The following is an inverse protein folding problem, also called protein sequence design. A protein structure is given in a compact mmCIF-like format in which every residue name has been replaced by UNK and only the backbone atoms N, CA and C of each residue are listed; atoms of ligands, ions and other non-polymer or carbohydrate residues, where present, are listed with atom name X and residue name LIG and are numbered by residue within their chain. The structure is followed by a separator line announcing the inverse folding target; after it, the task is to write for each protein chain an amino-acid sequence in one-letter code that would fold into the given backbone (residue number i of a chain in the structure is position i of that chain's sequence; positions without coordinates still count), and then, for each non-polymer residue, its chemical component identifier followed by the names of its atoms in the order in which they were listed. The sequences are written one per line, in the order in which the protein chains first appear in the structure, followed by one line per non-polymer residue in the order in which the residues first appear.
data_IF_872181461175
#
_entry.id   IF_872181461175
#
_cell.length_a   1.000
_cell.length_b   1.000
_cell.length_c   1.000
_cell.angle_alpha   90.00
_cell.angle_beta   90.00
_cell.angle_gamma   90.00
#
_symmetry.space_group_name_H-M   'P 1'
#
loop_
_entity.id
_entity.type
_entity.pdbx_description
1 polymer ?
#
# COMPACT_ATOMS: atom_id res chain seq x y z
N UNK A 1 -13.90 25.11 -0.82
CA UNK A 1 -12.88 23.80 0.00
C UNK A 1 -12.45 24.95 1.11
N UNK A 2 -11.84 24.28 1.94
CA UNK A 2 -11.39 25.12 3.81
C UNK A 2 -9.64 24.83 2.91
N UNK A 3 -8.68 26.30 3.61
CA UNK A 3 -7.40 26.10 3.15
C UNK A 3 -6.91 25.07 4.02
N UNK A 4 -5.68 24.83 3.30
CA UNK A 4 -4.94 23.29 3.71
C UNK A 4 -4.56 23.68 5.03
N UNK A 5 -4.00 25.03 4.97
CA UNK A 5 -3.70 26.02 6.73
C UNK A 5 -4.65 26.06 7.49
N UNK A 6 -5.92 25.95 7.26
CA UNK A 6 -6.55 25.81 8.32
C UNK A 6 -6.81 24.93 8.88
N UNK A 7 -6.91 23.81 8.29
CA UNK A 7 -7.80 22.28 8.67
C UNK A 7 -6.22 22.01 9.44
N UNK A 8 -5.21 22.36 9.13
CA UNK A 8 -3.33 21.73 9.31
C UNK A 8 -3.79 22.50 10.89
N UNK A 9 -4.25 23.56 11.21
CA UNK A 9 -4.40 24.44 12.28
C UNK A 9 -5.56 23.78 13.47
N UNK A 10 -6.66 23.61 12.62
CA UNK A 10 -7.84 22.38 13.08
C UNK A 10 -7.29 21.40 14.31
N UNK A 11 -6.51 20.57 12.93
CA UNK A 11 -5.95 19.06 13.83
C UNK A 11 -4.87 19.37 14.47
N UNK A 12 -4.47 20.70 14.43
CA UNK A 12 -2.79 20.64 15.34
C UNK A 12 -2.92 20.26 17.13
N UNK A 13 -4.23 20.09 17.30
CA UNK A 13 -4.94 19.51 18.76
C UNK A 13 -4.18 18.03 18.36
N UNK A 14 -3.81 17.28 17.53
CA UNK A 14 -3.30 16.14 16.87
C UNK A 14 -1.83 16.16 16.91
N UNK A 15 -0.65 17.13 17.14
CA UNK A 15 0.56 17.50 16.49
C UNK A 15 1.14 16.21 17.46
N UNK A 16 1.42 15.48 16.99
CA UNK A 16 2.65 14.35 17.67
C UNK A 16 3.26 13.66 16.99
N UNK A 17 4.46 13.42 17.34
CA UNK A 17 5.53 12.36 15.99
C UNK A 17 4.64 11.17 16.51
N UNK A 18 4.90 9.84 15.30
CA UNK A 18 4.50 8.93 15.77
C UNK A 18 5.47 8.00 16.43
N UNK A 19 5.00 7.18 17.36
CA UNK A 19 5.70 6.48 18.79
C UNK A 19 5.78 4.84 17.45
N UNK A 20 6.43 4.79 17.12
CA UNK A 20 7.15 3.41 16.16
C UNK A 20 6.91 2.10 17.41
N UNK A 21 8.05 2.42 18.30
CA UNK A 21 7.81 1.60 19.42
C UNK A 21 6.37 0.71 20.06
N UNK A 22 5.60 1.53 20.19
CA UNK A 22 3.93 1.50 20.06
C UNK A 22 3.16 0.77 19.18
N UNK A 23 3.51 1.27 17.63
CA UNK A 23 2.79 0.32 16.67
C UNK A 23 3.10 -0.79 16.72
N UNK A 24 4.86 -0.50 16.52
CA UNK A 24 5.13 -2.47 17.06
C UNK A 24 4.63 -3.30 18.08
N UNK A 25 4.68 -2.77 19.33
CA UNK A 25 4.25 -3.05 20.72
C UNK A 25 2.28 -3.77 20.17
N UNK A 26 1.32 -3.21 19.70
CA UNK A 26 0.63 -3.41 19.31
C UNK A 26 -0.03 -3.92 17.67
N UNK A 27 1.03 -3.92 17.13
CA UNK A 27 1.45 -5.23 15.93
C UNK A 27 2.60 -5.46 15.92
N UNK A 28 2.77 -6.28 16.31
CA UNK A 28 4.16 -7.14 16.76
C UNK A 28 4.26 -8.12 15.26
N UNK A 29 3.63 -7.91 14.83
CA UNK A 29 3.65 -9.23 13.51
C UNK A 29 4.75 -8.35 12.36
N UNK A 30 4.52 -6.82 12.32
CA UNK A 30 4.69 -6.48 11.23
C UNK A 30 6.63 -6.22 11.72
N UNK A 31 7.13 -6.69 12.21
CA UNK A 31 9.18 -6.85 12.48
C UNK A 31 9.15 -8.15 12.62
N UNK A 32 8.59 -9.62 12.82
CA UNK A 32 8.58 -10.57 12.68
C UNK A 32 9.45 -11.14 11.50
N UNK A 33 10.43 -12.43 11.64
CA UNK A 33 10.89 -12.32 10.20
C UNK A 33 10.20 -13.54 9.80
N UNK A 34 10.20 -13.74 8.25
CA UNK A 34 9.61 -15.16 7.79
C UNK A 34 7.85 -15.02 8.17
N UNK A 35 7.65 -14.26 7.67
CA UNK A 35 6.09 -14.38 7.58
C UNK A 35 5.58 -14.67 5.77
N UNK A 36 4.33 -14.93 5.88
CA UNK A 36 4.25 -15.03 4.65
C UNK A 36 3.19 -13.62 4.23
N UNK A 37 3.37 -13.40 3.08
CA UNK A 37 2.49 -12.35 2.81
C UNK A 37 2.01 -12.26 1.50
N UNK A 38 0.56 -11.01 1.14
CA UNK A 38 0.45 -10.98 -0.28
C UNK A 38 -0.19 -9.52 -0.02
N UNK A 39 0.79 -9.16 -1.83
CA UNK A 39 0.41 -7.70 -1.62
C UNK A 39 -0.20 -7.24 -2.97
N UNK A 40 -0.40 -5.83 -3.13
CA UNK A 40 -0.74 -5.09 -4.31
C UNK A 40 0.04 -5.36 -5.27
N UNK A 41 -0.51 -5.55 -6.54
CA UNK A 41 0.48 -6.20 -7.61
C UNK A 41 0.62 -4.36 -8.45
N UNK A 42 0.86 -3.58 -7.95
CA UNK A 42 1.88 -2.40 -8.26
C UNK A 42 3.47 -2.22 -7.72
N UNK A 43 3.96 -0.96 -8.02
CA UNK A 43 4.78 -0.50 -7.94
C UNK A 43 5.46 -0.42 -6.08
N UNK A 44 4.32 -0.20 -5.21
CA UNK A 44 4.03 0.11 -3.65
C UNK A 44 4.13 -1.19 -2.73
N UNK A 45 3.03 -1.99 -3.17
CA UNK A 45 3.00 -3.33 -3.31
C UNK A 45 4.22 -4.26 -3.32
N UNK A 46 5.03 -4.18 -4.37
CA UNK A 46 6.64 -4.72 -5.19
C UNK A 46 7.73 -4.53 -4.22
N UNK A 47 7.34 -2.98 -3.89
CA UNK A 47 8.61 -2.61 -3.41
C UNK A 47 8.19 -2.88 -1.89
N UNK A 48 7.14 -2.60 -1.19
CA UNK A 48 6.93 -3.36 -0.04
C UNK A 48 7.68 -4.98 -0.18
N UNK A 49 7.10 -5.90 -0.36
CA UNK A 49 7.65 -7.23 -0.84
C UNK A 49 8.92 -7.45 -0.60
N UNK A 50 9.70 -5.91 -1.54
CA UNK A 50 10.85 -6.40 -1.91
C UNK A 50 11.54 -6.01 -0.46
N UNK A 51 11.19 -4.89 -0.02
CA UNK A 51 11.96 -4.65 1.38
C UNK A 51 11.52 -5.66 2.86
N UNK A 52 10.73 -6.40 2.52
CA UNK A 52 10.23 -7.01 3.94
C UNK A 52 11.36 -8.88 3.68
N UNK A 53 11.14 -8.97 2.76
CA UNK A 53 11.79 -10.46 1.97
C UNK A 53 13.61 -10.15 2.31
N UNK A 54 14.24 -9.09 1.85
CA UNK A 54 15.51 -8.57 2.46
C UNK A 54 15.73 -8.24 3.58
N UNK A 55 15.30 -7.88 4.38
CA UNK A 55 15.37 -7.43 5.76
C UNK A 55 14.81 -8.55 6.80
N UNK A 56 13.66 -8.95 6.55
CA UNK A 56 12.99 -10.08 7.33
C UNK A 56 12.57 -11.22 6.82
N UNK A 57 13.12 -11.69 5.93
CA UNK A 57 13.09 -12.87 4.64
C UNK A 57 11.83 -14.02 4.65
N UNK A 58 10.84 -12.50 4.59
CA UNK A 58 9.38 -12.24 4.10
C UNK A 58 9.00 -13.39 2.64
N UNK A 59 8.09 -14.21 2.71
CA UNK A 59 8.06 -14.98 1.60
C UNK A 59 6.21 -14.03 1.14
N UNK A 60 6.82 -13.97 -0.01
CA UNK A 60 5.49 -13.39 -0.78
C UNK A 60 4.57 -14.61 -1.61
N UNK A 61 3.56 -15.04 -1.13
CA UNK A 61 2.39 -15.94 -1.41
C UNK A 61 1.16 -16.15 -2.08
N UNK A 62 0.94 -14.56 -2.71
CA UNK A 62 -0.11 -14.77 -3.15
C UNK A 62 -0.01 -12.73 -3.51
N UNK A 63 -1.34 -12.06 -4.03
CA UNK A 63 -1.48 -10.93 -5.13
C UNK A 63 -2.91 -10.49 -4.97
N UNK A 64 -3.12 -9.40 -4.43
CA UNK A 64 -4.68 -8.85 -4.35
C UNK A 64 -4.65 -7.22 -4.73
N UNK A 65 -5.94 -7.55 -5.94
CA UNK A 65 -6.00 -6.08 -6.66
C UNK A 65 -7.20 -5.18 -6.31
N UNK A 66 -7.84 -5.49 -5.20
CA UNK A 66 -9.27 -5.44 -5.33
C UNK A 66 -10.22 -6.23 -5.81
N UNK A 67 -10.25 -7.00 -6.81
CA UNK A 67 -11.14 -7.78 -7.64
C UNK A 67 -10.82 -8.97 -7.37
N UNK A 68 -9.64 -9.30 -7.16
CA UNK A 68 -8.96 -10.91 -7.88
C UNK A 68 -8.18 -10.71 -6.92
N UNK A 69 -7.82 -11.80 -5.91
CA UNK A 69 -7.03 -12.56 -4.96
C UNK A 69 -6.28 -13.50 -5.82
N UNK A 70 -4.82 -14.27 -6.11
CA UNK A 70 -4.31 -15.43 -5.88
C UNK A 70 -3.53 -15.80 -4.57
N UNK A 71 -3.54 -16.64 -4.06
CA UNK A 71 -2.95 -17.16 -2.42
C UNK A 71 -2.50 -18.48 -2.57
N UNK A 72 -1.11 -18.82 -1.82
CA UNK A 72 -0.84 -20.24 -2.21
C UNK A 72 -2.03 -21.15 -1.76
N UNK A 73 -2.40 -21.92 -2.04
CA UNK A 73 -3.49 -23.18 -1.33
C UNK A 73 -3.25 -23.38 -0.27
N UNK A 74 -2.16 -23.46 0.19
CA UNK A 74 -1.68 -23.84 1.74
C UNK A 74 -1.76 -23.10 2.66
N UNK A 75 -2.39 -21.83 2.35
CA UNK A 75 -2.48 -20.54 3.32
C UNK A 75 -3.92 -20.70 3.31
N UNK A 76 -4.19 -19.89 4.14
CA UNK A 76 -5.34 -19.02 4.82
C UNK A 76 -5.24 -17.58 4.36
N UNK A 77 -6.09 -16.35 4.43
CA UNK A 77 -5.93 -15.08 4.54
C UNK A 77 -5.56 -14.87 6.30
N UNK A 78 -6.12 -15.42 7.32
CA UNK A 78 -5.63 -15.17 8.36
C UNK A 78 -4.15 -15.63 8.70
N UNK A 79 -3.49 -16.59 7.51
CA UNK A 79 -2.13 -16.93 7.61
C UNK A 79 -0.90 -15.84 7.58
N UNK A 80 -1.27 -14.75 6.60
CA UNK A 80 -0.93 -14.02 5.75
C UNK A 80 -0.95 -12.53 5.96
N UNK A 81 0.34 -11.78 6.10
CA UNK A 81 0.15 -10.35 6.29
C UNK A 81 -0.40 -9.58 5.20
N UNK A 82 -0.98 -8.64 4.37
CA UNK A 82 -1.58 -7.67 3.38
C UNK A 82 -0.20 -6.83 3.34
N UNK A 83 -0.01 -6.38 2.48
CA UNK A 83 0.55 -5.35 2.01
C UNK A 83 0.71 -4.52 1.09
N UNK A 84 0.39 -3.33 1.67
CA UNK A 84 0.20 -2.12 0.47
C UNK A 84 -1.86 -2.23 0.52
N UNK A 85 -2.59 -2.83 1.49
CA UNK A 85 -3.95 -2.66 1.01
C UNK A 85 -4.19 -2.57 2.58
N UNK A 86 -5.80 -2.18 3.02
CA UNK A 86 -6.11 -2.40 4.27
C UNK A 86 -7.56 -3.17 4.23
N UNK A 87 -7.60 -4.52 5.09
CA UNK A 87 -8.41 -5.38 5.27
C UNK A 87 -9.08 -5.46 6.49
N UNK A 88 -10.55 -4.96 5.95
CA UNK A 88 -11.62 -4.77 7.08
C UNK A 88 -12.05 -5.79 7.82
N UNK A 89 -11.11 -6.69 8.69
CA UNK A 89 -11.00 -7.94 9.24
C UNK A 89 -10.27 -7.77 10.74
N UNK A 90 -10.88 -8.04 12.04
CA UNK A 90 -9.83 -7.72 13.51
C UNK A 90 -9.38 -8.65 12.91
N UNK A 91 -9.43 -9.94 12.31
CA UNK A 91 -8.26 -11.15 12.30
C UNK A 91 -7.55 -10.98 11.21
N UNK A 92 -7.02 -10.41 10.61
CA UNK A 92 -6.38 -9.98 9.56
C UNK A 92 -5.12 -9.07 9.59
N UNK A 93 -3.97 -9.57 9.31
CA UNK A 93 -3.23 -8.54 9.59
C UNK A 93 -2.99 -7.60 8.23
N UNK A 94 -3.16 -6.63 8.05
CA UNK A 94 -2.72 -5.37 6.81
C UNK A 94 -1.76 -4.24 7.35
N UNK A 95 -1.54 -3.59 6.25
CA UNK A 95 -0.66 -2.54 6.06
C UNK A 95 -1.38 -1.90 4.74
N UNK A 96 -1.73 -0.25 4.72
CA UNK A 96 -2.30 0.11 3.59
C UNK A 96 -2.33 2.01 4.18
N UNK A 97 -2.71 2.87 3.33
CA UNK A 97 -3.00 4.02 3.54
C UNK A 97 -4.14 4.34 2.87
N UNK A 98 -4.68 4.11 1.95
CA UNK A 98 -5.90 4.64 1.39
C UNK A 98 -6.78 4.51 2.03
N UNK A 99 -7.38 3.79 2.96
CA UNK A 99 -8.52 4.13 3.60
C UNK A 99 -8.93 5.65 4.88
N UNK A 100 -9.85 5.96 4.61
CA UNK A 100 -10.50 7.19 5.26
C UNK A 100 -12.43 6.78 6.34
N UNK A 101 -12.01 6.82 7.25
CA UNK A 101 -13.53 6.98 7.59
C UNK A 101 -14.50 8.19 7.06
N UNK A 102 -15.49 7.80 7.12
CA UNK A 102 -16.41 8.77 6.60
C UNK A 102 -16.80 10.37 7.70
N UNK A 103 -17.00 9.20 9.02
CA UNK A 103 -17.16 10.47 10.20
C UNK A 103 -16.62 9.78 11.05
N UNK A 104 -16.48 10.60 11.96
CA UNK A 104 -15.42 10.36 13.24
C UNK A 104 -16.90 9.07 14.54
N UNK A 105 -18.12 9.74 14.24
CA UNK A 105 -19.01 8.73 14.69
C UNK A 105 -18.87 7.36 14.82
N UNK A 106 -18.14 6.76 13.66
CA UNK A 106 -17.84 5.19 13.33
C UNK A 106 -16.73 5.13 13.82
N UNK A 107 -16.01 5.90 14.03
CA UNK A 107 -14.57 5.71 14.26
C UNK A 107 -14.68 4.11 15.28
N UNK A 108 -15.50 3.85 16.75
CA UNK A 108 -14.91 2.90 17.75
C UNK A 108 -15.40 1.55 16.72
N UNK A 109 -16.32 1.29 15.88
CA UNK A 109 -16.72 0.70 15.22
C UNK A 109 -15.41 0.09 14.19
N UNK A 110 -15.10 1.18 13.28
CA UNK A 110 -14.30 0.70 11.68
C UNK A 110 -12.79 0.32 12.83
N UNK A 111 -12.25 1.41 14.13
CA UNK A 111 -11.44 0.72 14.39
C UNK A 111 -11.14 -0.26 15.14
N UNK A 112 -12.41 -1.00 15.53
CA UNK A 112 -12.46 -2.48 15.87
C UNK A 112 -11.97 -3.27 14.93
N UNK A 113 -12.86 -3.21 14.09
CA UNK A 113 -12.67 -3.95 12.44
C UNK A 113 -10.87 -3.98 12.10
N UNK A 114 -10.58 -2.77 12.34
CA UNK A 114 -8.82 -2.73 11.78
C UNK A 114 -7.80 -2.23 12.84
N UNK A 115 -8.15 -2.84 13.59
CA UNK A 115 -6.97 -3.07 15.07
C UNK A 115 -5.89 -3.94 14.86
N UNK A 116 -6.18 -5.23 14.03
CA UNK A 116 -4.90 -6.00 13.04
C UNK A 116 -4.70 -4.96 12.41
N UNK A 117 -4.87 -3.68 12.04
CA UNK A 117 -4.29 -3.42 10.51
C UNK A 117 -3.09 -1.86 11.28
N UNK A 118 -2.09 -1.81 10.62
CA UNK A 118 -1.76 -0.67 10.42
C UNK A 118 -2.18 0.39 9.51
N UNK A 119 -2.76 1.81 9.98
CA UNK A 119 -3.37 2.36 8.82
C UNK A 119 -3.18 4.10 9.33
N UNK A 120 -2.27 5.07 8.77
CA UNK A 120 -1.78 6.31 9.14
C UNK A 120 -3.28 6.86 9.40
N UNK A 121 -4.19 7.38 8.71
CA UNK A 121 -5.25 8.03 8.82
C UNK A 121 -5.98 7.76 9.77
N UNK A 122 -6.26 6.36 10.35
CA UNK A 122 -6.53 5.92 11.87
C UNK A 122 -5.67 6.25 13.10
N UNK A 123 -3.95 6.20 12.58
CA UNK A 123 -3.52 6.69 13.79
C UNK A 123 -3.57 8.24 13.75
N UNK A 124 -3.94 9.10 13.25
CA UNK A 124 -3.90 11.03 12.97
C UNK A 124 -5.86 11.02 13.27
N UNK A 125 -6.32 9.77 13.37
CA UNK A 125 -7.80 10.51 13.90
C UNK A 125 -8.47 10.81 12.90
N UNK A 126 -8.00 10.75 11.48
CA UNK A 126 -8.78 11.71 10.27
C UNK A 126 -10.04 10.99 10.14
N UNK A 127 -10.71 11.63 9.20
CA UNK A 127 -11.94 11.13 9.10
C UNK A 127 -11.98 12.23 7.34
N UNK A 128 -13.31 11.90 6.97
CA UNK A 128 -13.40 12.73 5.57
C UNK A 128 -13.49 13.93 5.62
N UNK A 129 -14.00 14.63 6.63
CA UNK A 129 -13.74 16.25 6.70
C UNK A 129 -12.44 17.13 6.17
N UNK A 130 -11.22 16.12 6.83
CA UNK A 130 -9.74 16.39 6.92
C UNK A 130 -9.25 15.96 5.33
N UNK A 131 -10.35 15.28 4.75
CA UNK A 131 -9.44 14.73 3.28
C UNK A 131 -8.40 15.16 3.01
N UNK A 132 -8.23 16.44 2.70
CA UNK A 132 -6.83 16.81 2.08
C UNK A 132 -5.71 17.00 2.71
N UNK A 133 -5.95 16.41 4.17
CA UNK A 133 -4.85 15.85 5.12
C UNK A 133 -4.93 14.82 4.81
N UNK A 134 -5.65 13.87 4.08
CA UNK A 134 -5.06 12.11 4.52
C UNK A 134 -3.46 11.66 3.64
N UNK A 135 -3.07 10.52 4.23
CA UNK A 135 -1.52 10.11 4.24
C UNK A 135 -0.98 10.40 2.80
N UNK A 136 -0.08 10.76 2.27
CA UNK A 136 -0.10 11.93 1.02
C UNK A 136 1.64 10.84 0.33
N UNK A 137 1.68 9.62 1.27
CA UNK A 137 3.06 8.88 0.57
C UNK A 137 2.52 7.94 0.40
N UNK A 138 3.59 6.64 -0.05
CA UNK A 138 3.12 5.48 -0.22
C UNK A 138 3.36 4.59 0.73
N UNK A 139 2.58 3.45 0.85
CA UNK A 139 2.71 2.64 2.01
C UNK A 139 4.71 2.18 2.06
N UNK A 140 5.07 2.07 1.41
CA UNK A 140 6.42 1.72 1.46
C UNK A 140 7.64 2.68 2.15
N UNK A 141 6.70 4.11 2.52
CA UNK A 141 7.62 5.00 3.43
C UNK A 141 7.31 4.87 4.85
N UNK A 142 6.14 4.49 5.01
CA UNK A 142 5.77 3.85 6.34
C UNK A 142 6.51 2.87 7.03
N UNK A 143 6.52 1.75 5.90
CA UNK A 143 7.09 0.40 6.44
C UNK A 143 8.96 0.87 6.73
N UNK A 144 9.49 1.52 5.70
CA UNK A 144 11.14 2.02 6.32
C UNK A 144 11.23 3.40 7.61
N UNK A 145 10.09 3.47 7.88
CA UNK A 145 10.00 4.46 9.18
C UNK A 145 9.59 3.32 10.31
N UNK A 146 8.94 2.76 10.27
CA UNK A 146 8.71 1.01 11.44
C UNK A 146 10.08 0.43 11.21
N UNK A 147 10.61 -0.08 10.51
CA UNK A 147 11.73 -0.87 10.49
C UNK A 147 13.16 -0.07 10.56
N UNK A 148 12.76 0.96 10.37
CA UNK A 148 13.96 2.00 10.33
C UNK A 148 14.30 2.32 12.59
N UNK A 149 13.05 2.89 12.98
CA UNK A 149 13.01 3.32 14.31
C UNK A 149 13.14 2.02 15.36
N UNK A 150 12.45 0.28 15.00
CA UNK A 150 12.31 -0.56 15.60
C UNK A 150 13.16 -1.99 15.59
N UNK A 151 13.73 -1.82 14.24
CA UNK A 151 14.58 -3.21 14.10
C UNK A 151 16.00 -3.22 13.68
N UNK A 152 16.41 -2.38 12.45
CA UNK A 152 17.93 -2.31 11.83
C UNK A 152 17.57 -0.82 11.04
N UNK A 153 18.36 -0.45 10.88
CA UNK A 153 18.58 0.81 10.02
C UNK A 153 18.75 0.63 9.12
N UNK A 154 17.62 0.93 8.33
CA UNK A 154 17.71 0.86 6.85
C UNK A 154 18.57 1.77 5.70
N UNK A 155 19.40 0.71 4.91
CA UNK A 155 20.44 1.16 4.18
C UNK A 155 19.58 1.44 2.51
N UNK A 156 20.05 3.13 2.26
CA UNK A 156 19.14 3.15 0.94
C UNK A 156 20.43 3.72 -0.08
N UNK A 157 20.19 3.13 -1.01
CA UNK A 157 20.99 4.24 -2.14
C UNK A 157 20.87 4.81 -2.71
N UNK A 158 21.75 5.87 -3.27
CA UNK A 158 21.02 7.31 -3.88
C UNK A 158 19.88 7.10 -4.71
N UNK A 159 20.60 5.73 -5.57
CA UNK A 159 19.46 5.39 -6.82
C UNK A 159 18.05 5.04 -6.44
N UNK A 160 17.63 4.71 -5.22
CA UNK A 160 16.65 4.30 -4.11
C UNK A 160 15.65 5.09 -4.34
N UNK A 161 15.97 7.25 -4.41
CA UNK A 161 15.17 8.10 -4.02
C UNK A 161 14.48 7.63 -5.81
N UNK A 162 14.42 7.28 -6.87
CA UNK A 162 13.34 7.79 -8.26
C UNK A 162 12.60 6.32 -8.18
N UNK A 163 12.87 4.88 -7.55
CA UNK A 163 11.27 4.10 -7.48
C UNK A 163 10.98 4.73 -6.18
N UNK A 164 11.55 5.06 -4.82
CA UNK A 164 10.59 5.22 -3.98
C UNK A 164 9.71 6.79 -3.87
N UNK A 165 10.20 7.87 -4.65
CA UNK A 165 9.04 8.93 -5.35
C UNK A 165 8.00 8.09 -6.36
N UNK A 166 8.62 7.38 -7.63
CA UNK A 166 7.38 7.32 -8.67
C UNK A 166 6.49 6.17 -7.58
N UNK A 167 6.55 5.72 -6.92
CA UNK A 167 5.46 5.07 -6.11
C UNK A 167 4.12 5.70 -5.62
N UNK A 168 2.78 5.11 -6.09
CA UNK A 168 1.85 5.95 -5.47
C UNK A 168 1.64 7.21 -6.07
N UNK A 169 2.87 7.59 -6.94
CA UNK A 169 2.73 9.45 -7.46
C UNK A 169 3.78 9.83 -6.96
N UNK A 170 3.95 9.54 -5.30
CA UNK A 170 4.50 10.38 -4.45
C UNK A 170 5.76 11.60 -5.19
N UNK A 171 6.19 11.54 -5.98
CA UNK A 171 6.93 12.15 -6.52
C UNK A 171 6.15 13.46 -7.14
N UNK A 172 4.28 13.04 -8.06
CA UNK A 172 3.58 14.53 -8.10
C UNK A 172 2.74 14.90 -6.88
N UNK A 173 2.93 14.07 -5.75
CA UNK A 173 2.36 14.58 -4.62
C UNK A 173 2.71 15.57 -3.57
N UNK A 174 4.41 15.32 -4.07
CA UNK A 174 5.39 16.23 -2.81
C UNK A 174 5.38 17.93 -3.43
N UNK A 175 4.98 18.37 -4.85
CA UNK A 175 4.85 19.20 -5.38
C UNK A 175 3.30 19.67 -5.33
N UNK A 176 2.52 19.14 -5.25
CA UNK A 176 0.58 18.89 -5.30
C UNK A 176 0.43 19.90 -4.19
N UNK A 177 0.92 18.97 -2.98
CA UNK A 177 0.54 19.06 -1.85
C UNK A 177 1.06 19.45 -0.25
N UNK A 178 2.20 19.80 -0.77
CA UNK A 178 3.91 20.64 0.25
C UNK A 178 3.57 20.63 1.37
N UNK A 179 2.49 21.11 2.13
CA UNK A 179 1.90 21.29 3.32
C UNK A 179 1.38 20.17 4.06
N UNK A 180 0.85 19.48 3.18
CA UNK A 180 0.22 18.39 3.98
C UNK A 180 1.58 17.26 4.06
N UNK A 181 2.60 17.30 2.68
CA UNK A 181 3.33 16.20 3.05
C UNK A 181 4.88 16.32 4.29
N UNK A 182 5.06 18.30 3.98
CA UNK A 182 5.57 18.36 5.29
C UNK A 182 5.33 18.08 6.23
N UNK A 183 3.38 18.01 6.90
CA UNK A 183 3.70 17.57 8.01
C UNK A 183 3.60 16.19 8.40
N UNK A 184 3.08 15.34 7.29
CA UNK A 184 3.15 14.01 7.56
C UNK A 184 4.66 13.84 7.45
N UNK A 185 5.78 14.10 7.30
CA UNK A 185 7.13 13.93 7.38
C UNK A 185 8.15 14.42 8.62
N UNK A 186 7.35 14.97 9.04
CA UNK A 186 7.50 15.68 10.38
C UNK A 186 6.89 14.27 11.48
N UNK A 187 5.46 14.09 11.03
CA UNK A 187 5.36 13.08 11.61
C UNK A 187 5.51 12.03 11.48
N UNK A 188 6.27 11.34 10.78
CA UNK A 188 6.79 10.22 10.55
C UNK A 188 8.51 10.48 10.82
N UNK A 189 9.03 11.77 11.47
CA UNK A 189 10.07 11.76 12.39
C UNK A 189 11.48 11.85 10.85
N UNK A 190 10.53 12.35 10.02
CA UNK A 190 11.87 12.64 8.64
C UNK A 190 12.93 13.27 8.86
N UNK A 191 12.67 14.47 9.61
CA UNK A 191 13.33 15.76 10.01
C UNK A 191 14.73 15.28 10.79
N UNK A 192 14.81 13.78 11.46
CA UNK A 192 15.79 13.49 12.50
C UNK A 192 16.83 12.93 11.32
N UNK A 193 18.15 13.84 11.29
CA UNK A 193 19.18 13.38 10.18
C UNK A 193 19.84 11.77 10.09
N UNK A 194 19.39 11.10 11.12
CA UNK A 194 20.14 9.66 11.33
C UNK A 194 18.49 8.85 10.81
N UNK A 195 17.84 9.26 10.70
CA UNK A 195 16.52 8.61 9.80
C UNK A 195 16.53 8.05 8.28
N UNK A 196 16.03 7.10 8.16
CA UNK A 196 16.49 6.67 6.53
C UNK A 196 15.37 7.65 5.46
N UNK A 197 14.37 8.11 6.36
CA UNK A 197 13.23 9.20 5.44
C UNK A 197 13.81 10.43 5.57
N UNK A 198 14.86 10.63 6.26
CA UNK A 198 15.46 12.23 6.35
C UNK A 198 16.19 12.18 5.12
N UNK A 199 16.88 10.84 4.77
CA UNK A 199 17.92 10.97 3.31
C UNK A 199 16.91 10.62 2.55
N UNK A 200 15.90 10.25 2.32
CA UNK A 200 14.95 9.90 1.41
C UNK A 200 14.84 11.75 0.59
N UNK A 201 14.00 12.06 1.69
CA UNK A 201 12.83 13.54 1.89
C UNK A 201 13.74 14.55 1.77
N UNK A 202 15.02 14.40 2.66
CA UNK A 202 15.55 15.78 2.95
C UNK A 202 17.04 15.99 2.83
N UNK A 203 17.64 14.90 1.62
CA UNK A 203 18.51 15.40 0.52
C UNK A 203 19.37 16.35 0.20
N UNK A 204 19.97 16.97 0.33
CA UNK A 204 20.64 18.27 -0.38
C UNK A 204 21.04 18.10 -2.14
N UNK A 205 20.97 16.44 -2.58
CA UNK A 205 21.77 15.77 -3.48
C UNK A 205 21.54 16.09 -4.95
N UNK A 206 19.77 16.13 -4.59
CA UNK A 206 19.10 16.54 -5.96
C UNK A 206 18.54 17.52 -5.77
N UNK A 207 19.18 18.47 -6.93
CA UNK A 207 18.42 19.40 -7.70
C UNK A 207 16.97 19.58 -8.11
N UNK A 208 16.21 20.26 -8.26
CA UNK A 208 14.75 20.02 -8.90
C UNK A 208 14.90 19.27 -10.11
N UNK A 209 16.19 19.29 -11.30
CA UNK A 209 16.47 19.63 -12.90
C UNK A 209 17.16 18.16 -12.68
N UNK A 210 17.63 17.80 -11.48
CA UNK A 210 19.08 16.64 -11.61
C UNK A 210 17.87 15.61 -11.30
N UNK A 211 16.65 15.61 -10.44
CA UNK A 211 15.54 14.92 -9.95
C UNK A 211 14.54 14.38 -11.62
N UNK A 212 14.25 15.81 -12.18
CA UNK A 212 13.76 14.73 -12.90
C UNK A 212 14.44 14.62 -13.66
N UNK A 213 15.73 14.95 -14.22
CA UNK A 213 16.46 13.58 -14.96
C UNK A 213 16.37 12.68 -14.70
N UNK A 214 16.69 12.29 -12.97
CA UNK A 214 16.93 10.93 -12.82
C UNK A 214 15.75 10.11 -12.64
N UNK A 215 14.64 10.77 -12.44
CA UNK A 215 12.71 10.35 -12.97
C UNK A 215 12.88 9.94 -14.25
N UNK A 216 13.14 10.71 -15.30
CA UNK A 216 12.93 10.35 -16.55
C UNK A 216 14.10 9.02 -16.75
N UNK A 217 14.62 9.04 -16.64
CA UNK A 217 15.52 7.86 -16.63
C UNK A 217 15.06 6.58 -16.03
N UNK A 218 14.64 6.69 -14.80
CA UNK A 218 14.13 5.59 -14.20
C UNK A 218 12.41 4.99 -14.76
N UNK A 219 11.84 6.08 -15.86
CA UNK A 219 10.95 5.88 -16.20
C UNK A 219 10.97 5.07 -17.70
N UNK A 220 12.02 5.73 -18.72
CA UNK A 220 12.47 4.64 -19.43
C UNK A 220 12.91 3.41 -19.51
N UNK A 221 13.69 3.02 -18.06
CA UNK A 221 13.54 1.86 -17.84
C UNK A 221 12.94 1.17 -17.25
N UNK A 222 11.46 1.74 -16.77
CA UNK A 222 10.26 0.96 -16.40
C UNK A 222 9.41 0.39 -17.90
N UNK A 223 9.70 1.79 -18.94
CA UNK A 223 8.96 1.50 -19.98
C UNK A 223 9.51 0.63 -21.13
N UNK A 224 10.73 0.07 -21.18
CA UNK A 224 11.49 -1.10 -21.78
C UNK A 224 10.75 -2.32 -21.46
N UNK A 225 9.87 -2.46 -20.36
CA UNK A 225 9.33 -3.62 -19.19
C UNK A 225 8.17 -3.34 -19.86
N UNK A 226 7.25 -2.59 -20.59
CA UNK A 226 5.81 -2.63 -20.71
C UNK A 226 5.75 -3.03 -21.86
N UNK A 227 4.33 -3.44 -21.90
CA UNK A 227 4.24 -4.51 -23.14
C UNK A 227 2.87 -3.96 -23.77
N UNK A 228 1.71 -3.88 -24.71
CA UNK A 228 0.50 -3.17 -25.09
C UNK A 228 -0.01 -3.20 -24.66
N UNK A 229 -0.60 -2.33 -23.68
CA UNK A 229 -1.86 -2.18 -23.14
C UNK A 229 -1.50 -2.83 -21.41
N UNK A 230 -0.09 -2.83 -21.40
CA UNK A 230 0.29 -3.42 -20.10
C UNK A 230 1.83 -2.23 -19.71
N UNK A 231 1.40 -1.87 -18.35
CA UNK A 231 2.77 -0.47 -18.02
C UNK A 231 3.73 -1.97 -17.25
N UNK A 232 4.88 -1.71 -17.66
CA UNK A 232 6.12 -2.48 -17.00
C UNK A 232 6.09 -2.70 -15.15
N UNK A 233 5.55 -1.65 -14.55
CA UNK A 233 5.42 -1.37 -13.31
C UNK A 233 4.52 -1.99 -12.24
N UNK A 234 3.58 -3.11 -12.72
CA UNK A 234 2.66 -3.76 -12.34
C UNK A 234 2.36 -5.36 -12.81
N UNK A 235 1.86 -5.95 -12.05
CA UNK A 235 1.23 -7.26 -12.45
C UNK A 235 -0.17 -7.03 -12.54
N UNK A 236 -0.30 -7.14 -13.71
CA UNK A 236 -2.75 -6.78 -13.38
C UNK A 236 -2.95 -8.59 -13.57
N UNK A 237 -3.21 -8.66 -12.23
CA UNK A 237 -4.10 -10.33 -11.89
C UNK A 237 -5.64 -10.00 -12.47
N UNK A 238 -6.04 -8.84 -12.48
CA UNK A 238 -7.73 -8.94 -12.78
C UNK A 238 -8.42 -7.76 -14.53
N UNK A 239 -9.43 -8.37 -15.38
CA UNK A 239 -9.60 -7.64 -16.06
C UNK A 239 -10.44 -6.33 -15.35
N UNK A 240 -10.92 -5.74 -16.21
CA UNK A 240 -12.33 -4.31 -15.35
C UNK A 240 -13.09 -4.71 -15.34
N UNK A 241 -14.07 -6.21 -15.62
CA UNK A 241 -15.07 -6.75 -14.84
C UNK A 241 -14.39 -7.73 -13.58
N UNK A 242 -12.95 -7.62 -13.43
CA UNK A 242 -12.76 -8.32 -12.51
C UNK A 242 -13.13 -10.09 -13.08
N UNK A 243 -12.79 -10.36 -14.37
CA UNK A 243 -12.40 -11.83 -15.15
C UNK A 243 -10.70 -11.77 -14.81
N UNK A 244 -9.88 -12.89 -14.08
CA UNK A 244 -9.13 -13.27 -14.32
C UNK A 244 -8.31 -13.18 -15.29
N UNK A 245 -7.05 -12.16 -15.16
CA UNK A 245 -6.35 -11.94 -16.22
C UNK A 245 -4.76 -12.13 -15.73
N UNK A 246 -3.54 -12.57 -16.84
CA UNK A 246 -2.53 -13.56 -16.49
C UNK A 246 -2.80 -14.09 -15.55
N UNK A 247 -3.48 -15.14 -15.57
CA UNK A 247 -3.62 -16.10 -14.35
C UNK A 247 -4.10 -17.51 -15.48
N UNK A 248 -3.39 -18.24 -15.61
CA UNK A 248 -3.68 -19.76 -16.05
C UNK A 248 -3.82 -20.82 -14.90
N UNK A 249 -4.02 -21.76 -15.62
CA UNK A 249 -5.11 -23.00 -14.99
C UNK A 249 -4.20 -24.32 -15.13
N UNK A 250 -3.81 -25.13 -14.23
CA UNK A 250 -2.86 -25.98 -14.14
C UNK A 250 -3.54 -27.19 -14.77
N UNK A 251 -3.15 -28.93 -14.64
CA UNK A 251 -3.43 -29.88 -15.02
C UNK A 251 -3.97 -30.39 -13.82
N UNK A 252 -3.85 -30.01 -12.49
CA UNK A 252 -4.67 -30.07 -11.53
C UNK A 252 -5.45 -29.18 -10.81
N UNK A 253 -5.68 -28.18 -11.48
CA UNK A 253 -6.61 -27.69 -11.16
C UNK A 253 -6.29 -26.40 -10.67
N UNK A 254 -4.79 -25.99 -10.29
CA UNK A 254 -4.24 -25.38 -9.54
C UNK A 254 -4.47 -23.80 -10.17
N UNK A 255 -3.77 -22.93 -9.71
CA UNK A 255 -3.55 -21.81 -10.39
C UNK A 255 -2.42 -20.86 -10.44
N UNK A 256 -2.01 -20.57 -11.67
CA UNK A 256 -0.44 -20.26 -11.63
C UNK A 256 -0.43 -19.06 -12.47
N UNK A 257 0.22 -17.96 -12.28
CA UNK A 257 0.93 -16.98 -13.57
C UNK A 257 1.51 -16.98 -14.61
N UNK A 258 0.37 -16.43 -15.49
CA UNK A 258 1.59 -16.51 -16.92
C UNK A 258 3.04 -15.99 -17.01
N UNK A 259 3.65 -16.97 -17.68
CA UNK A 259 4.55 -16.90 -17.62
C UNK A 259 5.49 -15.34 -18.54
N UNK A 260 4.90 -15.08 -18.84
CA UNK A 260 5.38 -13.68 -20.15
C UNK A 260 4.87 -12.64 -18.67
N UNK A 261 3.84 -12.71 -18.05
CA UNK A 261 3.44 -11.66 -16.80
C UNK A 261 4.20 -11.55 -15.81
N UNK A 262 4.73 -12.74 -15.49
CA UNK A 262 5.84 -13.43 -14.16
C UNK A 262 7.23 -12.76 -14.86
N UNK A 263 7.91 -12.75 -15.63
CA UNK A 263 8.54 -12.36 -16.35
C UNK A 263 9.32 -10.59 -16.38
N UNK A 264 8.00 -10.06 -16.98
CA UNK A 264 7.95 -8.82 -16.59
C UNK A 264 8.04 -8.12 -15.07
N UNK A 265 7.55 -8.77 -14.73
CA UNK A 265 6.87 -8.43 -13.09
C UNK A 265 8.40 -8.63 -12.30
N UNK A 266 9.07 -9.91 -12.46
CA UNK A 266 10.09 -10.23 -12.05
C UNK A 266 11.58 -9.17 -12.43
N UNK A 267 11.46 -8.64 -13.52
CA UNK A 267 12.58 -7.51 -14.08
C UNK A 267 12.20 -6.18 -13.85
N UNK A 268 10.95 -5.92 -13.49
CA UNK A 268 10.71 -4.83 -12.23
C UNK A 268 11.07 -4.71 -11.16
N UNK A 269 11.09 -6.23 -10.61
CA UNK A 269 11.71 -6.50 -8.93
C UNK A 269 12.38 -6.39 -9.31
N UNK A 270 13.75 -6.47 -10.08
CA UNK A 270 15.20 -6.77 -10.79
C UNK A 270 15.38 -5.31 -10.78
N UNK A 271 15.00 -4.19 -11.34
CA UNK A 271 15.08 -2.71 -11.46
C UNK A 271 15.07 -2.28 -9.96
N UNK A 272 13.72 -2.38 -9.33
CA UNK A 272 13.89 -2.26 -7.84
C UNK A 272 14.95 -2.99 -7.15
N UNK A 273 15.03 -3.38 -7.62
CA UNK A 273 16.49 -4.39 -6.48
C UNK A 273 17.66 -3.58 -6.36
N UNK A 274 18.21 -3.22 -8.04
CA UNK A 274 19.85 -2.72 -8.50
C UNK A 274 19.28 -1.31 -8.08
N UNK A 275 18.23 -0.69 -7.94
CA UNK A 275 18.36 0.89 -7.88
C UNK A 275 17.99 0.95 -5.86
N UNK A 276 17.41 0.46 -5.40
CA UNK A 276 17.31 0.26 -3.83
C UNK A 276 18.45 -0.11 -2.97
N UNK A 277 19.07 -1.32 -3.68
CA UNK A 277 20.09 -2.08 -2.89
C UNK A 277 19.66 -3.22 -2.24
N UNK A 278 18.13 -3.29 -2.27
CA UNK A 278 17.35 -4.37 -1.27
C UNK A 278 17.63 -6.02 -2.56
N UNK A 279 17.91 -6.98 -1.78
CA UNK A 279 18.11 -8.32 -2.75
C UNK A 279 16.87 -8.96 -3.13
N UNK A 280 16.51 -9.49 -3.62
CA UNK A 280 15.72 -9.83 -4.95
C UNK A 280 16.15 -11.13 -4.70
N UNK A 281 15.10 -12.24 -3.82
CA UNK A 281 15.27 -13.39 -3.35
C UNK A 281 14.33 -14.21 -4.29
N UNK A 282 14.71 -15.00 -4.89
CA UNK A 282 13.45 -15.62 -6.30
C UNK A 282 12.82 -16.60 -5.72
N UNK A 283 13.38 -17.24 -4.64
CA UNK A 283 12.86 -18.56 -3.70
C UNK A 283 12.01 -17.74 -3.04
N UNK A 284 11.60 -16.40 -2.18
CA UNK A 284 10.74 -16.04 -1.71
C UNK A 284 9.84 -15.79 -2.25
N UNK A 285 9.36 -15.70 -3.48
CA UNK A 285 8.46 -15.47 -4.54
C UNK A 285 7.52 -16.47 -4.77
N UNK A 286 6.34 -16.74 -4.55
CA UNK A 286 5.70 -17.60 -4.92
C UNK A 286 4.80 -17.11 -6.84
N UNK A 287 4.52 -17.54 -7.35
CA UNK A 287 3.93 -17.64 -9.06
C UNK A 287 3.09 -18.55 -9.02
N UNK A 288 2.99 -19.56 -8.48
CA UNK A 288 2.29 -20.69 -8.78
C UNK A 288 1.36 -21.23 -7.68
N UNK A 289 1.19 -22.91 -7.52
CA UNK A 289 0.13 -23.43 -6.69
C UNK A 289 -0.69 -22.34 -5.74
N UNK A 290 -1.70 -21.48 -6.69
CA UNK A 290 -2.85 -21.08 -6.39
C UNK A 290 -4.28 -21.28 -5.91
N UNK A 291 -4.65 -20.90 -5.08
CA UNK A 291 -6.57 -20.61 -4.73
C UNK A 291 -6.57 -19.22 -5.19
N UNK A 292 -7.72 -19.23 -5.89
CA UNK A 292 -8.15 -18.00 -6.52
C UNK A 292 -9.80 -17.63 -6.28
N UNK A 293 -9.83 -16.12 -5.53
CA UNK A 293 -10.93 -15.82 -4.75
C UNK A 293 -11.29 -14.52 -6.12
N UNK A 294 -12.51 -14.57 -6.01
CA UNK A 294 -13.24 -13.08 -7.31
C UNK A 294 -13.93 -12.45 -6.26
N UNK A 295 -13.88 -11.31 -5.99
CA UNK A 295 -14.72 -9.88 -4.90
C UNK A 295 -15.53 -9.37 -6.05
N UNK A 296 -16.24 -8.43 -5.42
CA UNK A 296 -17.04 -7.61 -5.93
C UNK A 296 -16.45 -5.98 -6.23
N UNK A 297 -16.15 -5.29 -6.48
CA UNK A 297 -15.47 -4.07 -6.37
C UNK A 297 -17.01 -3.38 -6.55
N UNK A 298 -17.08 -2.13 -6.02
CA UNK A 298 -18.04 -1.20 -6.14
C UNK A 298 -17.73 0.29 -5.86
N UNK A 299 -18.39 1.41 -6.24
CA UNK A 299 -18.12 2.65 -5.53
C UNK A 299 -19.31 3.40 -5.50
N UNK A 300 -19.54 4.36 -4.50
CA UNK A 300 -20.99 5.31 -4.48
C UNK A 300 -21.36 6.51 -5.60
N UNK A 301 -19.97 6.94 -5.97
CA UNK A 301 -20.56 7.40 -7.32
C UNK A 301 -20.75 7.10 -8.80
N UNK A 302 -20.22 5.63 -9.04
CA UNK A 302 -20.91 4.56 -10.16
C UNK A 302 -22.15 3.74 -9.89
N UNK A 303 -22.12 3.79 -8.20
CA UNK A 303 -24.09 3.57 -8.13
C UNK A 303 -25.04 4.16 -8.05
N UNK A 304 -24.84 5.81 -8.01
CA UNK A 304 -25.92 6.88 -8.25
C UNK A 304 -26.05 7.17 -6.89
N UNK A 305 -25.08 6.62 -5.85
CA UNK A 305 -25.49 6.76 -4.46
C UNK A 305 -24.78 7.51 -3.85
N UNK A 306 -25.01 8.92 -3.08
CA UNK A 306 -24.30 9.69 -2.86
C UNK A 306 -23.84 9.37 -1.57
N UNK A 307 -22.64 10.18 -1.21
CA UNK A 307 -22.08 9.28 0.34
C UNK A 307 -22.58 10.59 1.36
N UNK A 308 -23.11 10.00 2.52
CA UNK A 308 -23.74 10.80 3.58
C UNK A 308 -23.80 9.58 5.11
N UNK A 309 -24.57 9.79 6.18
CA UNK A 309 -24.67 8.82 7.01
C UNK A 309 -24.86 7.64 6.55
N UNK A 310 -26.44 7.81 6.29
CA UNK A 310 -27.19 6.90 6.19
C UNK A 310 -26.53 5.49 5.00
N UNK A 311 -26.04 6.35 4.03
CA UNK A 311 -25.63 5.47 3.12
C UNK A 311 -24.12 4.40 3.33
N UNK A 312 -23.52 5.38 4.27
CA UNK A 312 -22.29 4.73 4.66
C UNK A 312 -22.55 3.53 5.88
N UNK A 313 -23.40 4.12 6.47
CA UNK A 313 -24.30 3.27 7.90
C UNK A 313 -24.38 1.86 6.96
N UNK A 314 -25.57 2.02 6.05
CA UNK A 314 -25.92 0.52 4.85
C UNK A 314 -24.30 -0.21 4.03
N UNK A 315 -23.37 0.81 3.90
CA UNK A 315 -22.20 0.52 3.40
C UNK A 315 -21.59 -0.66 4.21
N UNK A 316 -21.40 -0.11 5.50
CA UNK A 316 -20.84 -0.94 6.64
C UNK A 316 -21.38 -2.26 6.87
N UNK A 317 -22.92 -2.02 6.82
CA UNK A 317 -23.83 -2.71 7.10
C UNK A 317 -23.46 -4.89 6.07
N UNK A 318 -23.36 -3.74 5.00
CA UNK A 318 -22.72 -4.83 3.86
C UNK A 318 -21.34 -5.87 4.14
N UNK A 319 -20.83 -5.55 5.24
CA UNK A 319 -19.22 -5.73 5.67
C UNK A 319 -18.23 -5.78 4.82
N UNK A 320 -18.15 -4.91 4.20
CA UNK A 320 -16.97 -4.54 3.37
C UNK A 320 -15.45 -5.08 3.55
N UNK A 321 -14.96 -5.74 2.59
CA UNK A 321 -13.92 -6.40 2.74
C UNK A 321 -12.29 -5.31 2.82
N UNK A 322 -12.33 -4.00 2.18
CA UNK A 322 -11.62 -3.36 1.72
C UNK A 322 -12.40 -1.54 1.76
N UNK A 323 -11.86 -0.74 1.47
CA UNK A 323 -11.85 0.73 0.60
C UNK A 323 -11.01 1.65 0.72
N UNK A 324 -11.03 2.83 -0.36
CA UNK A 324 -10.43 4.11 -0.08
C UNK A 324 -11.28 5.28 -0.50
N UNK A 325 -10.95 6.07 -0.16
CA UNK A 325 -11.80 7.47 -0.15
C UNK A 325 -11.04 8.24 -1.19
N UNK A 326 -11.68 8.11 -2.42
CA UNK A 326 -10.74 8.41 -3.55
C UNK A 326 -11.36 10.17 -4.07
N UNK A 327 -12.36 10.38 -3.49
CA UNK A 327 -12.93 11.99 -3.12
C UNK A 327 -13.48 12.11 -1.75
N UNK A 328 -13.70 14.05 -1.25
CA UNK A 328 -14.27 13.75 -0.52
C UNK A 328 -15.56 13.66 -0.40
N UNK A 329 -16.31 12.99 -1.66
CA UNK A 329 -17.98 12.63 -1.49
C UNK A 329 -17.90 10.81 -2.54
N UNK A 330 -16.88 10.21 -2.83
CA UNK A 330 -16.68 9.11 -3.15
C UNK A 330 -15.85 8.04 -2.42
N UNK A 331 -16.09 6.96 -2.20
CA UNK A 331 -15.64 5.47 -1.51
C UNK A 331 -15.67 4.59 -2.72
N UNK A 332 -14.10 4.36 -3.10
CA UNK A 332 -14.45 2.79 -3.46
C UNK A 332 -14.41 1.44 -2.66
N UNK A 333 -14.71 0.47 -2.64
CA UNK A 333 -15.29 -0.61 -2.03
C UNK A 333 -14.96 -2.51 -2.47
N UNK A 334 -14.50 -3.07 -1.94
CA UNK A 334 -14.33 -4.51 -2.10
C UNK A 334 -15.46 -4.77 -0.95
N UNK A 335 -16.39 -5.92 -1.72
CA UNK A 335 -16.98 -6.94 -0.80
C UNK A 335 -17.21 -8.46 -1.21
N UNK A 336 -17.20 -9.22 -0.49
CA UNK A 336 -16.93 -10.53 -0.56
C UNK A 336 -18.20 -11.22 -0.46
N UNK A 337 -19.07 -11.97 -1.74
CA UNK A 337 -20.03 -12.92 -1.22
C UNK A 337 -20.15 -14.31 -2.04
N UNK A 338 -20.29 -15.38 -1.14
CA UNK A 338 -20.22 -15.19 0.53
C UNK A 338 -18.87 -14.85 0.70
N UNK A 339 -18.94 -14.41 2.45
CA UNK A 339 -17.13 -14.48 2.55
C UNK A 339 -16.91 -15.62 2.63
N UNK A 340 -15.49 -16.27 2.25
CA UNK A 340 -14.51 -16.81 2.39
C UNK A 340 -13.20 -16.43 2.49
N UNK A 341 -12.75 -15.42 3.09
CA UNK A 341 -11.59 -14.54 3.71
C UNK A 341 -11.82 -14.76 5.72
N UNK A 342 -12.50 -15.37 5.98
CA UNK A 342 -12.97 -15.30 8.01
C UNK A 342 -13.29 -16.86 7.89
#
# INVERSE_FOLDING_TARGET
MSKIQSLLSEAAVYYGTIDYKKVVEQRPWIIQPNQKCVLSPDSDGLLCGLLMSHYLNWEIVGYYDGKVMVLDKNCTPKDVVFLDMEICRKEIKSIGHHMLIFNKKYFPLVKEKFSNCIQPNLMRNYDAKVFRLKYPLATIHLLIGILDNTLKKIELSEKAICPLFFTDGTFNVLFSYPENVLDWLKYLRANETDSALHFLFENDKYTVIALMRAMDEFFRKRDEISISKERGDRLRISAKDGEPFNIETEANGDKKLNEEAKNRTVSFIKLLSETTGWNYKPESWLWNRFAFYKFTKGDFTGAGKRLNGKTFEEFLNRNPLSWAMTSGDNIEFTLEEPSKMV
#
